data_IF_382431078389
#
_entry.id   IF_382431078389
#
_cell.length_a   1.000
_cell.length_b   1.000
_cell.length_c   1.000
_cell.angle_alpha   90.00
_cell.angle_beta   90.00
_cell.angle_gamma   90.00
#
_symmetry.space_group_name_H-M   'P 1'
#
loop_
_entity.id
_entity.type
_entity.pdbx_description
1 polymer ?
#
# COMPACT_ATOMS: atom_id res chain seq x y z
N UNK A 1 -18.17 26.26 19.87
CA UNK A 1 -18.19 25.00 19.06
C UNK A 1 -17.18 24.04 18.45
N UNK A 2 -16.85 23.90 18.78
CA UNK A 2 -15.64 22.52 17.71
C UNK A 2 -16.74 21.32 17.42
N UNK A 3 -16.81 21.50 16.17
CA UNK A 3 -17.33 20.72 15.46
C UNK A 3 -16.23 19.09 15.25
N UNK A 4 -16.17 19.00 16.33
CA UNK A 4 -14.67 17.70 16.08
C UNK A 4 -15.10 16.82 16.03
N UNK A 5 -14.82 15.94 15.35
CA UNK A 5 -14.96 14.06 14.76
C UNK A 5 -14.27 13.07 15.32
N UNK A 6 -14.95 12.80 16.25
CA UNK A 6 -14.49 11.63 17.61
C UNK A 6 -14.77 10.18 17.18
N UNK A 7 -14.12 9.58 16.24
CA UNK A 7 -14.63 8.29 15.50
C UNK A 7 -14.23 6.97 16.41
N UNK A 8 -15.09 6.54 16.51
CA UNK A 8 -15.12 4.81 17.57
C UNK A 8 -14.58 3.76 16.04
N UNK A 9 -13.67 3.63 16.11
CA UNK A 9 -13.48 1.98 15.22
C UNK A 9 -13.74 1.25 15.27
N UNK A 10 -14.29 0.53 14.34
CA UNK A 10 -13.87 -1.05 14.60
C UNK A 10 -13.58 -2.13 13.82
N UNK A 11 -12.91 -3.12 13.83
CA UNK A 11 -12.75 -3.79 12.53
C UNK A 11 -13.63 -4.79 11.96
N UNK A 12 -14.00 -4.63 10.64
CA UNK A 12 -14.93 -5.18 10.33
C UNK A 12 -14.57 -5.74 9.01
N UNK A 13 -15.09 -6.85 8.43
CA UNK A 13 -14.82 -7.59 7.24
C UNK A 13 -15.79 -7.36 5.95
N UNK A 14 -15.27 -6.96 5.00
CA UNK A 14 -15.86 -6.09 3.85
C UNK A 14 -15.96 -7.21 2.90
N UNK A 15 -16.95 -7.63 1.86
CA UNK A 15 -16.98 -8.30 0.57
C UNK A 15 -17.61 -7.97 -0.58
N UNK A 16 -16.29 -7.13 -1.11
CA UNK A 16 -16.98 -6.87 -2.40
C UNK A 16 -16.47 -7.66 -3.86
N UNK A 17 -17.35 -8.23 -5.00
CA UNK A 17 -17.03 -8.91 -5.78
C UNK A 17 -16.48 -10.16 -5.10
N UNK A 18 -16.83 -11.02 -4.51
CA UNK A 18 -16.24 -12.08 -3.99
C UNK A 18 -14.49 -11.81 -3.20
N UNK A 19 -13.86 -10.46 -2.64
CA UNK A 19 -12.69 -10.29 -2.34
C UNK A 19 -13.45 -10.02 -0.58
N UNK A 20 -12.77 -10.52 -0.28
CA UNK A 20 -12.93 -10.29 1.43
C UNK A 20 -11.50 -9.31 1.92
N UNK A 21 -11.78 -8.29 2.67
CA UNK A 21 -10.91 -7.35 3.35
C UNK A 21 -11.51 -6.97 4.57
N UNK A 22 -10.24 -7.25 5.15
CA UNK A 22 -10.41 -6.11 6.53
C UNK A 22 -10.43 -4.74 6.29
N UNK A 23 -11.45 -4.42 7.32
CA UNK A 23 -11.15 -2.64 7.31
C UNK A 23 -11.77 -1.91 8.68
N UNK A 24 -11.57 -0.93 8.47
CA UNK A 24 -11.22 -0.19 9.94
C UNK A 24 -12.65 1.05 9.41
N UNK A 25 -14.01 0.41 10.13
CA UNK A 25 -14.62 1.57 9.78
C UNK A 25 -15.40 1.93 11.40
N UNK A 26 -15.71 3.44 11.07
CA UNK A 26 -16.20 4.48 12.22
C UNK A 26 -17.83 3.67 12.47
N UNK A 27 -18.21 3.61 13.74
CA UNK A 27 -19.18 2.87 13.99
C UNK A 27 -20.14 3.91 14.20
N UNK A 28 -19.90 5.45 14.34
CA UNK A 28 -21.11 6.97 14.37
C UNK A 28 -20.74 7.12 12.51
N UNK A 29 -20.15 7.63 12.28
CA UNK A 29 -20.35 7.83 10.61
C UNK A 29 -20.69 6.77 9.42
N UNK A 30 -20.35 5.38 10.22
CA UNK A 30 -20.00 4.41 9.11
C UNK A 30 -19.05 4.44 7.84
N UNK A 31 -18.23 5.21 8.26
CA UNK A 31 -16.87 5.66 7.32
C UNK A 31 -15.97 4.69 7.10
N UNK A 32 -15.23 4.26 6.77
CA UNK A 32 -14.19 3.00 5.99
C UNK A 32 -12.64 3.88 6.20
N UNK A 33 -11.77 4.03 7.22
CA UNK A 33 -10.57 3.91 7.06
C UNK A 33 -9.51 2.92 6.53
N UNK A 34 -8.65 4.02 5.03
CA UNK A 34 -7.71 2.72 4.30
C UNK A 34 -6.76 2.55 5.40
N UNK A 35 -6.23 1.08 6.02
CA UNK A 35 -5.26 0.95 6.90
C UNK A 35 -3.63 1.25 6.21
N UNK A 36 -3.72 1.63 4.76
CA UNK A 36 -2.31 1.78 4.21
C UNK A 36 -2.19 3.17 4.51
N UNK A 37 -3.15 4.36 4.37
CA UNK A 37 -3.29 5.54 4.51
C UNK A 37 -3.20 6.17 5.68
N UNK A 38 -3.56 5.19 7.00
CA UNK A 38 -3.15 5.24 8.71
C UNK A 38 -4.57 5.96 8.85
N UNK A 39 -4.54 7.10 10.00
CA UNK A 39 -5.29 7.49 10.80
C UNK A 39 -5.22 9.06 10.71
N UNK A 40 -5.84 9.96 10.86
CA UNK A 40 -6.23 11.22 11.36
C UNK A 40 -6.05 11.96 10.32
N UNK A 41 -5.74 13.38 10.16
CA UNK A 41 -6.44 14.77 8.98
C UNK A 41 -5.85 14.16 7.73
N UNK A 42 -5.09 13.28 7.78
CA UNK A 42 -4.34 13.24 6.45
C UNK A 42 -4.70 11.87 5.61
N UNK A 43 -5.48 10.76 6.77
CA UNK A 43 -6.29 9.78 6.43
C UNK A 43 -7.15 10.13 5.08
N UNK A 44 -7.39 8.76 4.16
CA UNK A 44 -8.49 8.79 3.17
C UNK A 44 -9.47 8.32 4.26
N UNK A 45 -10.67 8.99 3.86
CA UNK A 45 -11.89 8.34 4.72
C UNK A 45 -12.81 7.91 3.51
N UNK A 46 -13.65 6.57 3.60
CA UNK A 46 -14.69 6.21 2.30
C UNK A 46 -15.57 6.18 2.71
N UNK A 47 -16.70 6.51 2.09
CA UNK A 47 -18.13 6.41 2.61
C UNK A 47 -18.63 5.18 1.86
N UNK A 48 -18.12 4.41 1.07
CA UNK A 48 -19.04 3.28 0.62
C UNK A 48 -17.71 2.20 0.04
N UNK A 49 -18.41 0.66 0.36
CA UNK A 49 -17.36 -0.30 0.19
C UNK A 49 -16.69 -0.50 -1.32
N UNK A 50 -17.10 0.03 -2.23
CA UNK A 50 -16.67 0.19 -3.32
C UNK A 50 -15.38 1.05 -3.52
N UNK A 51 -15.83 2.48 -3.13
CA UNK A 51 -14.52 3.15 -2.99
C UNK A 51 -13.66 2.44 -2.23
N UNK A 52 -13.65 2.02 -0.80
CA UNK A 52 -12.97 1.54 -0.29
C UNK A 52 -12.05 0.41 -0.73
N UNK A 53 -12.29 -0.64 -1.54
CA UNK A 53 -12.02 -1.66 -2.35
C UNK A 53 -11.22 -0.75 -3.77
N UNK A 54 -11.72 -0.17 -4.39
CA UNK A 54 -11.03 1.06 -5.43
C UNK A 54 -10.15 1.44 -4.86
N UNK A 55 -9.91 2.06 -3.69
CA UNK A 55 -8.90 2.55 -3.09
C UNK A 55 -7.97 1.68 -2.75
N UNK A 56 -8.10 0.60 -1.65
CA UNK A 56 -7.00 -0.03 -1.43
C UNK A 56 -6.02 -0.74 -3.27
N UNK A 57 -6.89 -0.91 -3.84
CA UNK A 57 -6.62 -1.55 -5.33
C UNK A 57 -5.28 -0.46 -5.71
N UNK A 58 -5.37 0.76 -5.77
CA UNK A 58 -4.76 1.82 -6.13
C UNK A 58 -3.59 1.80 -5.20
N UNK A 59 -3.10 1.34 -4.56
CA UNK A 59 -1.91 1.37 -4.01
C UNK A 59 -1.01 0.09 -4.48
N UNK A 60 -2.03 -0.92 -4.54
CA UNK A 60 -1.51 -2.50 -5.12
C UNK A 60 -0.56 -2.20 -6.74
N UNK A 61 -1.64 -1.37 -7.19
CA UNK A 61 -1.32 -1.22 -9.05
C UNK A 61 0.44 0.28 -8.48
N UNK A 62 0.30 0.94 -7.68
CA UNK A 62 1.48 2.07 -7.34
C UNK A 62 2.70 0.90 -7.32
N UNK A 63 2.67 0.09 -6.14
CA UNK A 63 3.54 -0.71 -5.93
C UNK A 63 3.82 -1.64 -7.13
N UNK A 64 2.99 -2.01 -8.19
CA UNK A 64 3.50 -2.84 -9.34
C UNK A 64 4.33 -1.98 -10.04
N UNK A 65 4.26 -1.10 -10.39
CA UNK A 65 5.09 0.50 -10.88
C UNK A 65 6.72 0.38 -10.30
N UNK A 66 6.45 0.25 -9.45
CA UNK A 66 7.53 0.22 -8.55
C UNK A 66 8.75 -0.77 -8.36
N UNK A 67 8.16 -2.38 -9.00
CA UNK A 67 8.62 -3.51 -9.06
C UNK A 67 9.73 -3.61 -9.98
N UNK A 68 11.06 -3.14 -9.71
CA UNK A 68 11.92 -3.27 -10.46
C UNK A 68 12.16 -4.64 -10.31
N UNK A 69 12.42 -6.13 -11.59
CA UNK A 69 12.94 -6.94 -11.99
C UNK A 69 14.13 -7.12 -11.25
N UNK A 70 14.79 -7.96 -9.97
CA UNK A 70 15.97 -8.27 -9.36
C UNK A 70 16.54 -9.25 -10.64
N UNK A 71 17.37 -9.31 -11.41
CA UNK A 71 18.10 -10.31 -12.26
C UNK A 71 19.27 -10.85 -11.42
N UNK A 72 18.94 -12.13 -11.04
CA UNK A 72 19.58 -12.92 -10.42
C UNK A 72 21.16 -12.69 -10.87
N UNK A 73 22.20 -12.41 -9.61
CA UNK A 73 23.34 -12.37 -9.89
C UNK A 73 23.82 -14.06 -10.18
N UNK A 74 23.75 -14.28 -11.31
CA UNK A 74 25.30 -15.88 -11.10
C UNK A 74 26.52 -15.32 -11.40
N UNK A 75 27.12 -16.04 -10.41
CA UNK A 75 28.84 -16.18 -10.37
C UNK A 75 29.72 -16.61 -11.87
N UNK A 76 30.21 -15.56 -11.77
CA UNK A 76 32.11 -16.65 -11.54
C UNK A 76 33.12 -15.57 -11.89
N UNK A 77 34.50 -15.34 -10.65
CA UNK A 77 35.40 -14.43 -10.68
C UNK A 77 36.24 -15.05 -11.38
N UNK A 78 37.81 -14.30 -10.90
CA UNK A 78 38.83 -14.38 -11.08
C UNK A 78 39.79 -14.76 -12.16
N UNK A 79 40.18 -13.75 -12.72
CA UNK A 79 41.66 -13.79 -12.89
C UNK A 79 42.45 -12.43 -13.50
N UNK A 80 42.80 -11.43 -13.11
CA UNK A 80 44.36 -11.20 -12.57
C UNK A 80 45.09 -10.94 -14.06
N UNK A 81 45.44 -10.02 -14.15
CA UNK A 81 47.18 -9.25 -14.98
C UNK A 81 46.87 -8.01 -15.78
N UNK A 82 47.19 -7.04 -15.38
CA UNK A 82 48.07 -6.08 -15.79
C UNK A 82 49.61 -6.68 -15.97
N UNK A 83 50.65 -6.17 -17.26
CA UNK A 83 50.69 -4.83 -17.11
C UNK A 83 51.07 -4.58 -18.68
N UNK A 84 51.32 -3.37 -18.49
CA UNK A 84 52.44 -2.28 -18.85
C UNK A 84 53.03 -2.20 -20.92
N UNK A 85 52.63 -1.08 -21.30
CA UNK A 85 53.78 -0.44 -22.38
C UNK A 85 54.00 -0.14 -23.54
N UNK A 86 54.03 0.37 -24.16
CA UNK A 86 54.28 1.78 -25.37
C UNK A 86 54.63 0.61 -26.98
N UNK A 87 53.44 1.54 -28.00
CA UNK A 87 53.83 2.48 -28.75
C UNK A 87 52.98 3.38 -29.41
#
# INVERSE_FOLDING_TARGET
MALQWEPQWEEVVVEYRGIRLKALRDRVTGVYACPICGLGERATYLFTVKDYVFHIYSHARRFEAQRIAVERAGEEGEEEGEPEEEE
#
